data_IF_224866091504
#
_entry.id   IF_224866091504
#
_cell.length_a   1.000
_cell.length_b   1.000
_cell.length_c   1.000
_cell.angle_alpha   90.00
_cell.angle_beta   90.00
_cell.angle_gamma   90.00
#
_symmetry.space_group_name_H-M   'P 1'
#
loop_
_entity.id
_entity.type
_entity.pdbx_description
1 polymer ?
#
# COMPACT_ATOMS: atom_id res chain seq x y z
N UNK A 1 15.11 -13.70 18.92
CA UNK A 1 14.00 -14.43 18.32
C UNK A 1 13.07 -13.45 19.11
N UNK A 2 13.11 -12.45 17.52
CA UNK A 2 11.48 -11.54 18.67
C UNK A 2 10.51 -12.51 17.89
N UNK A 3 9.60 -11.88 18.88
CA UNK A 3 8.42 -12.64 19.25
C UNK A 3 7.44 -11.87 18.41
N UNK A 4 6.80 -12.35 17.59
CA UNK A 4 5.15 -11.40 16.92
C UNK A 4 4.43 -12.29 18.42
N UNK A 5 3.95 -11.50 19.33
CA UNK A 5 2.69 -11.48 19.82
C UNK A 5 1.94 -10.80 19.91
N UNK A 6 0.81 -11.84 19.19
CA UNK A 6 -0.69 -11.39 19.13
C UNK A 6 -1.43 -11.28 20.32
N UNK A 7 -1.65 -10.11 20.28
CA UNK A 7 -2.53 -9.68 21.53
C UNK A 7 -3.15 -8.13 21.50
N UNK A 8 -4.85 -7.92 21.30
CA UNK A 8 -5.41 -7.01 22.09
C UNK A 8 -6.34 -6.93 20.93
N UNK A 9 -7.79 -7.08 20.82
CA UNK A 9 -9.05 -6.93 20.08
C UNK A 9 -9.27 -5.25 20.15
N UNK A 10 -8.87 -4.60 20.74
CA UNK A 10 -8.93 -2.70 21.13
C UNK A 10 -7.65 -2.32 20.94
N UNK A 11 -6.63 -2.73 20.84
CA UNK A 11 -5.41 -1.82 20.44
C UNK A 11 -4.23 -2.21 19.62
N UNK A 12 -5.16 -2.20 18.28
CA UNK A 12 -4.24 -2.04 16.92
C UNK A 12 -3.82 -0.96 16.81
N UNK A 13 -2.76 -0.61 17.70
CA UNK A 13 -2.16 0.42 16.98
C UNK A 13 -2.19 0.61 15.56
N UNK A 14 -2.82 1.29 14.71
CA UNK A 14 -2.85 0.40 13.58
C UNK A 14 -1.28 1.56 13.16
N UNK A 15 -0.90 0.69 12.02
CA UNK A 15 0.28 0.66 11.61
C UNK A 15 0.26 1.79 10.84
N UNK A 16 0.62 3.09 11.90
CA UNK A 16 0.56 4.49 11.85
C UNK A 16 0.42 4.99 10.49
N UNK A 17 -1.02 5.42 9.47
CA UNK A 17 -1.22 5.72 8.22
C UNK A 17 -0.08 6.94 7.25
N UNK A 18 0.73 6.12 7.01
CA UNK A 18 2.02 6.50 6.00
C UNK A 18 1.98 8.12 5.55
N UNK A 19 1.11 7.40 5.15
CA UNK A 19 0.25 8.82 4.12
C UNK A 19 -0.04 9.96 4.42
N UNK A 20 0.05 10.63 5.04
CA UNK A 20 -0.50 11.29 5.49
C UNK A 20 -1.04 13.20 4.77
N UNK A 21 -0.77 12.89 3.51
CA UNK A 21 -1.37 13.38 1.99
C UNK A 21 -2.20 12.68 0.84
N UNK A 22 -2.86 13.22 -0.25
CA UNK A 22 -3.30 12.75 -1.37
C UNK A 22 -2.34 12.75 -2.12
N UNK A 23 -2.25 12.04 -2.44
CA UNK A 23 -1.10 11.72 -3.86
C UNK A 23 -1.89 11.33 -4.92
N UNK A 24 -1.42 12.45 -6.23
CA UNK A 24 -1.04 11.93 -7.12
C UNK A 24 0.08 12.01 -8.57
N UNK A 25 -0.89 12.62 -9.84
CA UNK A 25 0.26 12.15 -10.55
C UNK A 25 1.91 13.52 -10.59
N UNK A 26 2.85 13.12 -10.77
CA UNK A 26 3.54 14.37 -10.52
C UNK A 26 4.24 14.80 -9.20
N UNK A 27 3.40 13.73 -8.32
CA UNK A 27 4.05 13.67 -6.90
C UNK A 27 5.19 13.03 -6.43
N UNK A 28 6.13 13.09 -5.77
CA UNK A 28 7.69 12.49 -5.24
C UNK A 28 7.78 12.18 -3.74
N UNK A 29 8.06 11.55 -3.35
CA UNK A 29 9.08 11.09 -2.18
C UNK A 29 8.58 10.10 -1.52
N UNK A 30 9.05 9.56 -0.15
CA UNK A 30 9.16 8.33 0.40
C UNK A 30 7.75 7.65 0.56
N UNK A 31 6.69 8.38 0.64
CA UNK A 31 4.81 8.04 0.53
C UNK A 31 4.52 7.44 -0.53
N UNK A 32 5.05 8.14 -1.79
CA UNK A 32 4.78 7.39 -3.18
C UNK A 32 5.89 6.17 -3.45
N UNK A 33 6.61 6.11 -2.77
CA UNK A 33 7.53 4.86 -2.82
C UNK A 33 6.92 3.69 -2.46
N UNK A 34 6.41 4.00 -0.82
CA UNK A 34 5.56 3.20 0.15
C UNK A 34 4.02 2.76 -0.70
N UNK A 35 3.37 3.59 -1.26
CA UNK A 35 2.61 3.20 -2.24
C UNK A 35 2.75 2.15 -3.34
N UNK A 36 4.09 2.69 -4.13
CA UNK A 36 4.41 1.73 -5.64
C UNK A 36 5.09 0.15 -4.87
N UNK A 37 5.31 0.12 -3.71
CA UNK A 37 5.77 -1.00 -3.00
C UNK A 37 4.11 -1.97 -2.28
N UNK A 38 3.48 -0.73 -1.58
CA UNK A 38 2.00 -1.54 -1.43
C UNK A 38 1.58 -1.87 -2.25
N UNK A 39 1.70 -1.84 -3.62
CA UNK A 39 0.41 -1.43 -5.13
C UNK A 39 1.47 -2.86 -5.30
N UNK A 40 2.50 -2.98 -5.72
CA UNK A 40 3.50 -4.18 -6.46
C UNK A 40 3.08 -5.82 -5.52
N UNK A 41 3.23 -5.55 -4.01
CA UNK A 41 2.78 -6.94 -3.36
C UNK A 41 1.28 -7.10 -3.25
N UNK A 42 0.44 -6.21 -3.21
CA UNK A 42 -1.20 -6.54 -3.31
C UNK A 42 -1.38 -7.08 -4.34
N UNK A 43 -0.71 -6.52 -5.69
CA UNK A 43 -1.04 -7.15 -7.42
C UNK A 43 -0.40 -8.61 -6.73
N UNK A 44 1.10 -8.70 -6.90
CA UNK A 44 1.35 -9.95 -6.57
C UNK A 44 0.55 -11.20 -5.89
N UNK A 45 0.15 -10.55 -4.53
CA UNK A 45 -1.06 -11.20 -3.78
C UNK A 45 -1.85 -12.01 -4.59
N UNK A 46 -2.73 -11.06 -4.69
CA UNK A 46 -3.85 -11.04 -5.10
C UNK A 46 -4.11 -11.27 -6.55
N UNK A 47 -3.09 -11.38 -7.09
CA UNK A 47 -3.03 -11.79 -8.67
C UNK A 47 -3.50 -10.68 -9.62
N UNK A 48 -3.20 -9.47 -9.40
CA UNK A 48 -3.91 -8.32 -9.80
C UNK A 48 -2.91 -7.90 -11.39
N UNK A 49 -2.82 -8.18 -12.15
CA UNK A 49 -1.76 -8.69 -13.10
C UNK A 49 -1.40 -6.91 -13.61
N UNK A 50 -2.04 -5.93 -13.78
CA UNK A 50 -2.01 -4.52 -13.59
C UNK A 50 -1.78 -3.72 -12.77
N UNK A 51 -1.80 -4.11 -11.76
CA UNK A 51 -1.44 -3.53 -10.61
C UNK A 51 -0.02 -3.47 -9.82
N UNK A 52 0.90 -3.76 -10.53
CA UNK A 52 2.71 -3.10 -10.67
C UNK A 52 2.73 -1.94 -11.54
N UNK A 53 4.38 -1.43 -10.86
CA UNK A 53 4.87 0.23 -11.45
C UNK A 53 6.60 -0.48 -10.66
N UNK A 54 7.17 0.63 -10.96
CA UNK A 54 8.30 0.80 -10.86
C UNK A 54 8.33 1.24 -9.33
N UNK A 55 9.04 0.63 -8.42
CA UNK A 55 8.95 1.92 -6.90
C UNK A 55 10.43 2.72 -6.88
N UNK A 56 10.16 3.77 -7.54
CA UNK A 56 11.15 4.48 -7.30
C UNK A 56 10.43 5.94 -6.94
N UNK A 57 9.94 6.40 -6.10
CA UNK A 57 9.26 6.97 -5.24
C UNK A 57 8.77 8.41 -6.26
N UNK A 58 8.75 8.40 -8.04
CA UNK A 58 8.04 9.00 -8.56
C UNK A 58 6.51 8.51 -8.84
N UNK A 59 5.43 9.20 -8.44
CA UNK A 59 3.93 9.27 -8.78
C UNK A 59 3.53 9.52 -10.55
N UNK A 60 4.46 8.82 -11.09
CA UNK A 60 4.29 8.43 -13.23
C UNK A 60 2.38 7.71 -13.51
N UNK A 61 2.84 7.88 -14.80
CA UNK A 61 1.82 7.37 -15.62
C UNK A 61 1.50 5.63 -14.78
N UNK A 62 2.55 4.58 -14.54
CA UNK A 62 2.47 3.44 -14.27
C UNK A 62 1.74 3.21 -12.91
N UNK A 63 2.32 4.52 -12.36
CA UNK A 63 1.82 4.09 -10.74
C UNK A 63 0.52 4.38 -10.65
N UNK A 64 -0.62 5.66 -11.53
CA UNK A 64 -1.53 5.94 -11.90
C UNK A 64 -2.37 4.47 -12.14
N UNK A 65 -1.93 3.86 -13.26
CA UNK A 65 -2.26 2.83 -13.70
C UNK A 65 -2.66 1.97 -12.70
N UNK A 66 -1.57 1.43 -11.97
CA UNK A 66 -1.00 0.40 -10.76
C UNK A 66 -2.05 0.74 -9.98
N UNK A 67 -2.32 1.90 -9.52
CA UNK A 67 -3.13 2.90 -8.39
C UNK A 67 -4.87 2.55 -9.00
N UNK A 68 -4.91 2.71 -10.25
CA UNK A 68 -6.19 2.54 -10.96
C UNK A 68 -6.77 1.03 -10.85
N UNK A 69 -5.62 -0.16 -11.32
CA UNK A 69 -5.95 -1.38 -10.97
C UNK A 69 -6.43 -2.03 -9.68
N UNK A 70 -5.85 -1.13 -8.71
CA UNK A 70 -5.84 -1.39 -7.28
C UNK A 70 -7.83 -1.68 -6.86
N UNK A 71 -7.87 0.12 -7.67
CA UNK A 71 -9.28 1.06 -6.68
C UNK A 71 -10.74 -0.20 -7.58
N UNK A 72 -9.84 -0.34 -8.81
CA UNK A 72 -11.03 -1.50 -9.67
C UNK A 72 -11.06 -2.52 -9.45
N UNK A 73 -10.63 -3.00 -8.64
CA UNK A 73 -10.03 -4.92 -7.91
C UNK A 73 -11.12 -4.85 -6.51
N UNK A 74 -10.62 -4.12 -5.83
CA UNK A 74 -11.51 -3.72 -4.72
C UNK A 74 -12.63 -3.04 -4.75
N UNK A 75 -13.18 -2.66 -5.50
CA UNK A 75 -14.22 -2.11 -6.06
C UNK A 75 -14.96 -0.57 -5.21
N UNK A 76 -13.42 0.21 -5.37
CA UNK A 76 -13.89 1.17 -4.55
C UNK A 76 -13.85 2.54 -5.55
N UNK A 77 -13.81 3.44 -5.71
CA UNK A 77 -13.93 4.46 -6.60
C UNK A 77 -12.54 4.67 -7.18
N UNK A 78 -12.44 4.52 -8.96
CA UNK A 78 -11.91 4.18 -9.55
C UNK A 78 -10.92 5.78 -10.30
N UNK A 79 -10.79 6.81 -9.76
CA UNK A 79 -9.97 7.73 -10.21
C UNK A 79 -8.59 8.28 -10.04
N UNK A 80 -8.00 7.23 -9.51
CA UNK A 80 -6.28 6.92 -10.04
C UNK A 80 -6.03 8.22 -8.89
N UNK A 81 -6.62 8.18 -7.71
CA UNK A 81 -6.47 9.38 -7.10
C UNK A 81 -6.17 8.54 -5.87
N UNK A 82 -5.04 9.16 -4.94
CA UNK A 82 -4.35 8.06 -3.56
C UNK A 82 -4.81 8.60 -2.24
N UNK A 83 -6.21 8.70 -2.42
CA UNK A 83 -7.24 9.45 -1.37
C UNK A 83 -6.76 8.48 -0.29
N UNK A 84 -8.00 9.03 1.36
CA UNK A 84 -8.23 8.62 2.21
C UNK A 84 -9.28 6.75 2.38
N UNK A 85 -10.00 6.99 1.20
CA UNK A 85 -10.44 5.50 0.88
C UNK A 85 -9.56 4.83 0.37
N UNK A 86 -8.79 5.19 -0.70
CA UNK A 86 -7.47 3.78 -1.02
C UNK A 86 -6.61 3.63 -0.44
N UNK A 87 -5.92 4.80 0.75
CA UNK A 87 -5.29 4.35 1.51
C UNK A 87 -5.73 3.60 2.46
N UNK A 88 -7.12 3.44 2.95
CA UNK A 88 -7.91 2.39 4.22
C UNK A 88 -7.80 1.06 3.58
N UNK A 89 -7.76 1.64 2.23
CA UNK A 89 -8.29 -0.50 1.87
C UNK A 89 -6.94 -0.68 1.45
N UNK A 90 -5.86 0.13 0.75
CA UNK A 90 -4.33 -0.55 0.41
C UNK A 90 -4.15 -1.09 2.10
N UNK A 91 -3.88 -0.42 2.91
CA UNK A 91 -3.41 -0.72 4.09
C UNK A 91 -4.13 -2.20 4.63
N UNK A 92 -5.48 -2.02 4.63
CA UNK A 92 -6.11 -3.44 4.61
C UNK A 92 -5.24 -4.57 4.16
N UNK A 93 -5.70 -3.95 2.91
CA UNK A 93 -5.29 -5.73 1.83
C UNK A 93 -3.94 -5.77 2.18
N UNK A 94 -2.69 -5.32 2.00
CA UNK A 94 -1.64 -5.40 2.45
C UNK A 94 -1.30 -5.83 3.59
N UNK A 95 -2.01 -5.51 4.92
CA UNK A 95 -1.97 -6.40 6.15
C UNK A 95 -2.57 -7.80 6.11
N UNK A 96 -3.52 -7.52 5.33
CA UNK A 96 -4.47 -8.99 5.72
C UNK A 96 -4.01 -10.11 4.42
N UNK A 97 -2.91 -9.50 3.65
CA UNK A 97 -2.12 -10.48 2.07
C UNK A 97 -0.96 -10.32 2.78
N UNK A 98 -0.36 -9.61 1.83
CA UNK A 98 1.58 -9.43 1.96
C UNK A 98 2.03 -9.50 3.23
N UNK A 99 1.55 -8.90 4.41
CA UNK A 99 2.04 -8.79 5.64
C UNK A 99 1.59 -9.82 6.32
N UNK A 100 0.60 -10.64 6.60
CA UNK A 100 0.27 -11.59 7.20
C UNK A 100 0.54 -13.28 6.08
N UNK A 101 1.03 -13.41 5.42
CA UNK A 101 1.34 -14.76 4.42
C UNK A 101 2.76 -14.56 4.46
N UNK A 102 3.14 -13.35 3.93
CA UNK A 102 4.65 -13.34 3.13
C UNK A 102 5.44 -12.84 4.37
N UNK A 103 4.96 -12.17 5.37
CA UNK A 103 5.92 -11.63 5.90
C UNK A 103 6.54 -9.85 5.47
N UNK A 104 5.81 -9.39 4.78
CA UNK A 104 6.14 -8.21 4.17
C UNK A 104 6.33 -7.32 4.98
N UNK A 105 7.43 -6.34 5.06
CA UNK A 105 7.54 -4.82 6.16
C UNK A 105 6.46 -4.32 5.92
N UNK A 106 6.19 -3.73 7.51
CA UNK A 106 5.12 -2.52 7.79
C UNK A 106 5.83 -1.52 7.00
N UNK A 107 4.49 -0.83 6.29
CA UNK A 107 4.72 0.21 5.39
C UNK A 107 5.58 1.51 5.75
N UNK A 108 5.01 1.94 7.07
CA UNK A 108 6.03 2.58 8.32
C UNK A 108 7.52 2.38 8.32
N UNK A 109 7.80 0.69 8.12
CA UNK A 109 9.27 0.77 8.43
C UNK A 109 10.29 0.41 7.16
N UNK A 110 9.21 0.20 5.95
CA UNK A 110 9.87 0.30 4.46
C UNK A 110 10.22 1.73 4.35
N UNK A 111 11.56 1.89 4.53
CA UNK A 111 13.33 2.54 4.89
C UNK A 111 13.61 2.89 5.79
N UNK A 112 13.15 2.22 6.96
CA UNK A 112 13.91 2.13 8.13
C UNK A 112 15.55 1.05 8.22
N UNK A 113 16.65 1.87 8.03
CA UNK A 113 17.64 1.17 8.01
C UNK A 113 18.23 1.31 9.24
#
# INVERSE_FOLDING_TARGET
>A
MNSFQTNNKSEVKIMTYPFTRTLTEGNTGQDVYRLQYALNAVGRYYLISSCNCKADGIFGPETKNALMSFQAWDNITVDGIFGNISSDHLVKRYNAGPVAVWGEKPLDQVFQS
#
